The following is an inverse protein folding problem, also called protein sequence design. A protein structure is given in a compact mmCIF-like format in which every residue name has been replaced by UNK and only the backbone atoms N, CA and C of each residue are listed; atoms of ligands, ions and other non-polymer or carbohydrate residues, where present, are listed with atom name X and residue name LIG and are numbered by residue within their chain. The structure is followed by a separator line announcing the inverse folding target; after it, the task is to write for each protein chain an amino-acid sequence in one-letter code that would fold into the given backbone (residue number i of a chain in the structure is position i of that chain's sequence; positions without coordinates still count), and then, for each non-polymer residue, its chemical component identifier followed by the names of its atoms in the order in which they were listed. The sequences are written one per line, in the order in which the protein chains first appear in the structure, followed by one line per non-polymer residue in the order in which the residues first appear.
data_IF_225632574574
#
_entry.id   IF_225632574574
#
_cell.length_a   1.000
_cell.length_b   1.000
_cell.length_c   1.000
_cell.angle_alpha   90.00
_cell.angle_beta   90.00
_cell.angle_gamma   90.00
#
_symmetry.space_group_name_H-M   'P 1'
#
loop_
_entity.id
_entity.type
_entity.pdbx_description
1 polymer ?
#
# COMPACT_ATOMS: atom_id res chain seq x y z
N UNK A 1 11.55 6.80 -23.87
CA UNK A 1 11.58 5.40 -23.79
C UNK A 1 12.45 5.27 -22.28
N UNK A 2 11.66 4.31 -21.56
CA UNK A 2 12.89 3.84 -20.77
C UNK A 2 13.66 2.57 -21.45
N UNK A 3 14.71 2.62 -20.98
CA UNK A 3 15.58 2.11 -21.83
C UNK A 3 15.05 0.16 -21.09
N UNK A 4 15.27 -0.61 -21.74
CA UNK A 4 14.96 -2.01 -21.31
C UNK A 4 16.04 -2.31 -20.30
N UNK A 5 15.51 -3.11 -19.29
CA UNK A 5 16.22 -2.95 -18.03
C UNK A 5 17.63 -3.99 -18.83
N UNK A 6 18.84 -4.67 -18.15
CA UNK A 6 19.95 -5.28 -18.46
C UNK A 6 19.68 -6.43 -17.85
N UNK A 7 19.57 -7.87 -18.77
CA UNK A 7 19.07 -8.90 -18.12
C UNK A 7 20.06 -9.49 -17.14
N UNK A 8 19.07 -9.76 -16.46
CA UNK A 8 19.37 -10.65 -14.97
C UNK A 8 19.46 -12.06 -15.26
N UNK A 9 20.16 -12.94 -14.01
CA UNK A 9 20.01 -14.31 -14.01
C UNK A 9 18.46 -14.67 -13.79
N UNK A 10 18.50 -15.69 -14.16
CA UNK A 10 16.92 -16.42 -14.29
C UNK A 10 16.12 -15.86 -12.93
N UNK A 11 16.46 -16.57 -11.23
CA UNK A 11 15.84 -15.85 -10.22
C UNK A 11 16.08 -14.72 -9.84
N UNK A 12 16.44 -13.72 -9.94
CA UNK A 12 16.81 -12.36 -10.03
C UNK A 12 15.77 -11.76 -11.45
N UNK A 13 15.95 -12.03 -12.01
CA UNK A 13 14.54 -11.85 -13.36
C UNK A 13 13.47 -12.12 -12.38
N UNK A 14 12.92 -13.09 -12.37
CA UNK A 14 11.57 -13.53 -11.88
C UNK A 14 11.21 -13.08 -10.45
N UNK A 15 12.16 -12.57 -9.45
CA UNK A 15 11.77 -11.16 -8.32
C UNK A 15 11.65 -9.90 -9.04
N UNK A 16 12.91 -9.47 -9.64
CA UNK A 16 12.40 -7.68 -9.93
C UNK A 16 11.15 -8.02 -10.66
N UNK A 17 10.57 -9.18 -11.57
CA UNK A 17 9.50 -9.00 -12.83
C UNK A 17 8.21 -9.07 -11.79
N UNK A 18 8.34 -10.06 -10.41
CA UNK A 18 7.06 -9.94 -9.45
C UNK A 18 7.45 -8.79 -9.31
N UNK A 19 8.14 -8.01 -8.43
CA UNK A 19 8.28 -6.78 -7.84
C UNK A 19 7.62 -5.55 -8.75
N UNK A 20 8.14 -6.08 -10.55
CA UNK A 20 7.97 -4.56 -11.28
C UNK A 20 6.51 -4.51 -11.60
N UNK A 21 5.97 -6.00 -11.27
CA UNK A 21 4.38 -6.47 -11.17
C UNK A 21 3.12 -5.58 -11.14
N UNK A 22 3.55 -5.66 -9.55
CA UNK A 22 3.10 -5.06 -7.69
C UNK A 22 3.18 -3.69 -8.56
N UNK A 23 4.24 -2.98 -8.45
CA UNK A 23 4.88 -1.72 -8.39
C UNK A 23 4.06 -1.21 -9.40
N UNK A 24 3.70 -1.61 -10.99
CA UNK A 24 3.05 -0.64 -11.93
C UNK A 24 1.58 -0.89 -11.13
N UNK A 25 1.06 -1.85 -10.94
CA UNK A 25 -0.55 -2.21 -10.44
C UNK A 25 -0.91 -1.66 -9.04
N UNK A 26 0.21 -1.16 -8.36
CA UNK A 26 -0.05 -0.53 -7.22
C UNK A 26 0.16 1.63 -7.48
N UNK A 27 0.96 1.41 -8.28
CA UNK A 27 0.76 2.87 -9.22
C UNK A 27 -0.82 3.75 -9.88
N UNK A 28 -1.29 2.33 -10.72
CA UNK A 28 -2.43 2.35 -11.26
C UNK A 28 -3.52 2.72 -9.73
N UNK A 29 -3.29 1.56 -9.59
CA UNK A 29 -4.87 1.83 -8.05
C UNK A 29 -4.74 3.37 -7.67
N UNK A 30 -3.59 3.65 -6.79
CA UNK A 30 -2.90 4.70 -6.19
C UNK A 30 -3.53 5.83 -6.85
N UNK A 31 -3.15 5.88 -8.00
CA UNK A 31 -3.36 7.42 -8.86
C UNK A 31 -5.05 7.31 -9.11
N UNK A 32 -5.56 5.92 -9.63
CA UNK A 32 -7.27 6.22 -9.67
C UNK A 32 -7.86 6.29 -8.40
N UNK A 33 -7.78 5.91 -6.99
CA UNK A 33 -8.01 6.44 -5.64
C UNK A 33 -8.26 7.49 -5.27
N UNK A 34 -6.38 7.97 -5.06
CA UNK A 34 -6.09 9.24 -4.96
C UNK A 34 -6.87 10.68 -5.62
N UNK A 35 -7.47 10.20 -6.64
CA UNK A 35 -8.09 11.40 -7.81
C UNK A 35 -9.94 11.15 -7.40
N UNK A 36 -9.84 9.93 -7.44
CA UNK A 36 -11.34 9.80 -6.75
C UNK A 36 -11.76 10.43 -5.68
N UNK A 37 -10.66 10.58 -4.35
CA UNK A 37 -10.90 10.83 -3.56
C UNK A 37 -11.29 12.58 -3.74
N UNK A 38 -9.98 12.91 -4.03
CA UNK A 38 -9.97 14.63 -4.70
C UNK A 38 -10.94 14.80 -5.15
N UNK A 39 -12.10 14.13 -6.32
CA UNK A 39 -13.12 14.65 -7.07
C UNK A 39 -14.18 14.90 -6.26
N UNK A 40 -14.37 14.28 -4.48
CA UNK A 40 -15.24 13.72 -3.79
C UNK A 40 -15.07 15.05 -2.57
N UNK A 41 -13.89 15.97 -2.89
CA UNK A 41 -13.17 17.20 -2.17
C UNK A 41 -12.84 16.14 -0.84
N UNK A 42 -12.24 15.48 -0.84
CA UNK A 42 -11.38 14.51 0.48
C UNK A 42 -10.07 14.66 0.08
N UNK A 43 -9.49 14.97 1.18
CA UNK A 43 -7.71 14.81 1.49
C UNK A 43 -7.59 13.59 1.57
N UNK A 44 -6.94 12.78 0.94
CA UNK A 44 -6.44 11.24 0.77
C UNK A 44 -5.55 11.23 2.22
N UNK A 45 -5.40 10.14 2.78
CA UNK A 45 -4.85 9.54 3.49
C UNK A 45 -4.55 8.21 3.47
N UNK A 46 -3.20 8.07 3.24
CA UNK A 46 -2.98 5.96 2.99
C UNK A 46 -1.96 5.90 3.65
N UNK A 47 -2.17 4.48 3.91
CA UNK A 47 -2.07 3.50 5.27
C UNK A 47 -1.40 2.20 4.48
N UNK A 48 -0.31 1.54 5.19
CA UNK A 48 0.53 0.88 4.94
C UNK A 48 0.48 -0.67 5.62
N UNK A 49 -0.29 -1.39 6.22
CA UNK A 49 0.39 -2.22 7.13
C UNK A 49 0.44 -3.61 6.55
N UNK A 50 1.53 -4.52 7.74
CA UNK A 50 2.27 -5.96 7.18
C UNK A 50 1.05 -6.87 8.28
N UNK A 51 0.21 -7.90 7.57
CA UNK A 51 0.04 -8.89 7.67
C UNK A 51 0.38 -10.27 7.93
N UNK A 52 -0.20 -11.61 8.91
CA UNK A 52 0.79 -12.58 9.91
C UNK A 52 0.55 -13.53 8.45
N UNK A 53 -0.63 -13.63 7.33
CA UNK A 53 -0.75 -14.30 6.24
C UNK A 53 0.53 -13.81 5.14
N UNK A 54 1.37 -12.90 5.19
CA UNK A 54 2.64 -12.46 4.46
C UNK A 54 2.13 -11.69 3.23
N UNK A 55 1.10 -10.77 3.86
CA UNK A 55 0.71 -9.85 2.72
C UNK A 55 0.71 -8.63 3.55
N UNK A 56 1.21 -7.53 2.70
CA UNK A 56 1.00 -5.56 2.88
C UNK A 56 -0.18 -5.62 2.27
N UNK A 57 -0.92 -4.81 3.25
CA UNK A 57 -2.30 -4.09 2.60
C UNK A 57 -1.97 -2.94 2.72
N UNK A 58 -2.28 -2.35 1.35
CA UNK A 58 -2.68 -0.45 1.24
C UNK A 58 -3.48 0.15 1.20
N UNK A 59 -4.09 0.51 2.04
CA UNK A 59 -5.05 1.60 1.79
C UNK A 59 -5.40 3.00 1.24
N UNK A 60 -6.22 3.54 0.63
CA UNK A 60 -6.51 4.79 0.30
C UNK A 60 -7.85 5.18 0.65
N UNK A 61 -8.00 5.97 1.64
CA UNK A 61 -8.96 6.29 2.33
C UNK A 61 -9.22 8.24 3.10
N UNK A 62 -10.36 8.65 3.56
CA UNK A 62 -10.30 10.18 3.76
C UNK A 62 -10.86 9.39 5.13
N UNK A 63 -10.82 10.72 6.01
CA UNK A 63 -11.58 11.15 7.43
C UNK A 63 -12.51 11.45 7.10
N UNK A 64 -14.01 10.22 8.39
CA UNK A 64 -15.20 10.49 7.68
C UNK A 64 -15.74 9.85 6.88
N UNK A 65 -15.23 9.15 5.60
CA UNK A 65 -15.63 8.20 4.48
C UNK A 65 -15.57 7.14 4.54
N UNK A 66 -16.42 6.04 5.39
CA UNK A 66 -16.70 5.14 5.52
C UNK A 66 -16.99 3.99 4.42
N UNK A 67 -17.40 5.42 3.16
CA UNK A 67 -17.50 4.16 1.79
C UNK A 67 -16.77 4.34 1.07
N UNK A 68 -15.89 5.21 1.01
CA UNK A 68 -15.32 5.53 -0.13
C UNK A 68 -13.81 5.08 -0.28
N UNK A 69 -13.62 4.18 0.40
CA UNK A 69 -12.21 4.00 0.58
C UNK A 69 -11.82 2.36 -0.06
N UNK A 70 -10.55 2.59 -0.90
CA UNK A 70 -10.00 0.94 -1.60
C UNK A 70 -8.98 0.31 -0.86
N UNK A 71 -8.65 -0.42 -1.15
CA UNK A 71 -7.31 -1.34 -0.65
C UNK A 71 -6.76 -2.27 -1.81
N UNK A 72 -5.50 -2.12 -1.94
CA UNK A 72 -4.47 -2.88 -2.98
C UNK A 72 -3.63 -4.27 -1.61
N UNK A 73 -3.61 -5.24 -1.90
CA UNK A 73 -2.98 -6.11 -1.25
C UNK A 73 -1.59 -6.54 -2.35
N UNK A 74 -0.50 -6.26 -1.35
CA UNK A 74 0.97 -7.13 -2.20
C UNK A 74 1.21 -8.18 -1.22
N UNK A 75 0.81 -9.65 -2.21
CA UNK A 75 1.00 -11.08 -1.56
C UNK A 75 2.74 -10.95 -1.66
N UNK A 76 3.19 -11.24 -0.02
CA UNK A 76 4.94 -10.97 -0.38
C UNK A 76 5.53 -12.30 -0.60
N UNK A 77 6.35 -12.28 -1.85
CA UNK A 77 7.37 -13.30 -1.84
C UNK A 77 8.71 -13.47 -0.87
N UNK A 78 9.21 -14.61 -0.28
CA UNK A 78 9.63 -15.18 -0.08
C UNK A 78 11.32 -14.19 -0.43
N UNK A 79 11.50 -13.69 -1.27
CA UNK A 79 12.81 -13.01 -1.86
C UNK A 79 12.42 -11.51 -1.89
N UNK A 80 11.22 -10.82 -1.57
CA UNK A 80 10.53 -9.69 -1.45
C UNK A 80 11.52 -8.56 -0.14
N UNK A 81 11.94 -7.64 -0.96
CA UNK A 81 12.18 -6.47 -0.02
C UNK A 81 11.01 -5.63 0.54
N UNK A 82 11.01 -5.61 1.79
CA UNK A 82 9.78 -5.16 2.09
C UNK A 82 10.23 -3.33 2.65
N UNK A 83 11.60 -3.30 2.87
CA UNK A 83 11.59 -1.87 2.93
C UNK A 83 12.31 -1.01 1.61
N UNK A 84 12.05 -2.20 0.47
CA UNK A 84 12.17 -1.16 -0.52
C UNK A 84 10.82 -0.86 -1.12
N UNK A 85 9.78 -1.99 -0.89
CA UNK A 85 8.35 -1.86 -0.94
C UNK A 85 7.55 -0.72 -0.44
N UNK A 86 8.10 -0.62 1.18
CA UNK A 86 7.77 0.74 1.76
C UNK A 86 8.62 1.98 1.27
N UNK A 87 9.51 2.14 0.57
CA UNK A 87 9.94 2.87 0.55
C UNK A 87 9.26 3.89 -1.27
N UNK A 88 8.90 2.26 -2.40
CA UNK A 88 8.43 3.05 -3.12
C UNK A 88 7.38 3.30 -2.93
N UNK A 89 6.30 2.90 -1.81
CA UNK A 89 4.89 3.40 -2.00
C UNK A 89 5.07 4.82 -1.22
N UNK A 90 6.32 4.96 -0.06
CA UNK A 90 6.33 6.67 0.56
C UNK A 90 6.92 7.50 -0.68
N UNK A 91 7.50 7.08 -2.17
CA UNK A 91 7.56 7.74 -3.14
C UNK A 91 6.47 8.29 -3.56
N UNK A 92 6.06 6.94 -3.91
CA UNK A 92 5.05 7.21 -4.61
C UNK A 92 3.62 8.22 -4.39
N UNK A 93 3.19 8.29 -3.05
CA UNK A 93 2.27 9.40 -2.17
C UNK A 93 2.85 10.25 -2.22
N UNK A 94 4.35 10.76 -2.19
CA UNK A 94 5.07 12.21 -2.10
C UNK A 94 4.39 12.61 -3.57
N UNK A 95 4.86 11.67 -4.70
CA UNK A 95 4.60 12.20 -6.29
C UNK A 95 3.64 12.91 -6.30
N UNK A 96 2.49 11.84 -6.07
CA UNK A 96 0.40 11.94 -6.14
C UNK A 96 0.43 12.82 -4.76
N UNK A 97 1.18 13.60 -4.19
CA UNK A 97 0.72 14.80 -3.21
C UNK A 97 -0.46 14.66 -2.08
N UNK A 98 0.08 13.13 -1.70
CA UNK A 98 -0.61 13.17 -0.57
C UNK A 98 0.33 12.81 0.68
N UNK A 99 -0.49 14.05 1.54
CA UNK A 99 0.81 14.39 2.73
C UNK A 99 0.26 13.62 3.89
N UNK A 100 -0.84 12.78 4.12
CA UNK A 100 -1.33 11.75 5.19
C UNK A 100 -0.69 10.55 4.89
N UNK A 101 0.25 10.18 5.36
CA UNK A 101 0.72 8.76 5.32
C UNK A 101 1.58 7.97 6.22
N UNK A 102 0.96 7.04 6.74
CA UNK A 102 1.08 5.98 7.67
C UNK A 102 1.39 4.83 7.48
N UNK A 103 2.84 4.10 7.64
CA UNK A 103 3.23 2.60 7.92
C UNK A 103 3.18 2.24 9.40
N UNK A 104 2.43 1.42 9.53
CA UNK A 104 2.00 0.76 10.89
C UNK A 104 3.18 -0.23 11.09
N UNK A 105 3.73 0.04 12.46
CA UNK A 105 4.99 -0.70 13.21
C UNK A 105 4.74 -2.47 13.19
N UNK A 106 3.71 -2.60 13.37
CA UNK A 106 3.59 -3.84 13.82
C UNK A 106 3.30 -5.14 12.69
N UNK A 107 3.09 -6.14 13.10
CA UNK A 107 2.18 -7.01 12.13
C UNK A 107 1.14 -7.68 13.05
N UNK A 108 0.08 -7.32 11.62
CA UNK A 108 -1.60 -7.32 11.97
C UNK A 108 -1.89 -8.75 11.75
N UNK A 109 -3.19 -9.45 12.21
CA UNK A 109 -3.99 -10.38 11.65
C UNK A 109 -4.72 -10.49 9.91
N UNK A 110 -4.56 -11.57 9.38
CA UNK A 110 -5.06 -10.92 8.04
C UNK A 110 -6.46 -10.63 8.28
N UNK A 111 -7.23 -11.10 9.19
CA UNK A 111 -8.44 -10.74 9.59
C UNK A 111 -8.63 -11.11 11.00
N UNK A 112 -10.44 -10.30 11.43
CA UNK A 112 -10.79 -9.74 12.58
C UNK A 112 -12.57 -10.55 12.34
N UNK A 113 -12.40 -11.28 13.27
CA UNK A 113 -13.90 -11.88 13.06
C UNK A 113 -14.66 -12.71 11.74
N UNK A 114 -13.34 -13.36 11.16
CA UNK A 114 -13.85 -13.83 9.52
C UNK A 114 -13.62 -12.70 8.75
N UNK A 115 -13.68 -11.50 8.68
CA UNK A 115 -13.54 -10.53 7.46
C UNK A 115 -12.00 -9.68 7.35
N UNK A 116 -11.52 -10.16 6.55
CA UNK A 116 -10.01 -9.32 6.77
C UNK A 116 -9.92 -7.57 6.90
N UNK A 117 -9.02 -7.97 7.28
CA UNK A 117 -8.47 -6.60 8.17
C UNK A 117 -7.79 -5.89 7.31
N UNK A 118 -8.49 -4.42 6.88
CA UNK A 118 -8.00 -3.26 6.89
C UNK A 118 -8.46 -2.19 7.65
N UNK A 119 -6.90 -0.66 7.56
CA UNK A 119 -6.78 -0.01 8.40
C UNK A 119 -7.50 1.35 7.57
N UNK A 120 -8.17 2.03 7.89
CA UNK A 120 -8.66 3.83 7.13
C UNK A 120 -8.00 4.77 7.77
N UNK A 121 -8.43 5.76 7.83
CA UNK A 121 -8.44 7.22 8.42
C UNK A 121 -8.79 7.09 9.92
N UNK A 122 -9.87 6.52 9.63
CA UNK A 122 -10.63 6.25 10.92
C UNK A 122 -10.42 5.81 12.25
N UNK A 123 -9.17 4.94 11.77
CA UNK A 123 -8.85 3.95 12.62
C UNK A 123 -7.83 3.97 13.81
N UNK A 124 -6.62 5.54 12.51
CA UNK A 124 -5.43 5.49 13.26
C UNK A 124 -5.44 6.49 14.70
N UNK A 125 -6.70 6.90 15.51
CA UNK A 125 -7.07 7.72 16.25
C UNK A 125 -6.68 6.20 17.37
N UNK A 126 -7.11 5.50 17.27
CA UNK A 126 -7.14 3.77 18.25
C UNK A 126 -6.25 3.52 17.65
N UNK A 127 -5.30 3.19 17.20
CA UNK A 127 -4.16 3.02 17.06
C UNK A 127 -2.54 3.44 17.76
N UNK A 128 -2.73 4.96 17.31
CA UNK A 128 -1.90 5.88 18.49
C UNK A 128 -2.58 5.55 19.93
N UNK A 129 -3.08 4.60 20.35
CA UNK A 129 -3.48 5.10 21.67
C UNK A 129 -2.91 3.72 22.13
N UNK A 130 -2.50 2.27 21.89
CA UNK A 130 -1.35 0.97 21.83
C UNK A 130 -0.59 1.51 21.65
N UNK A 131 0.27 2.51 21.81
CA UNK A 131 2.21 2.33 22.05
C UNK A 131 2.73 3.19 23.49
#
# INVERSE_FOLDING_TARGET
FPIARPPLPVMQALVAGNFARFEVALQVFASSQIRRLRELSKDPVAILSAHDNGELHITLSAEGDERNWEAFVWPLAAMDNVALIESNFRELMAECRVRDVHVLPAVYPESRDGIPLFFTADDLPQLNGQA
#
